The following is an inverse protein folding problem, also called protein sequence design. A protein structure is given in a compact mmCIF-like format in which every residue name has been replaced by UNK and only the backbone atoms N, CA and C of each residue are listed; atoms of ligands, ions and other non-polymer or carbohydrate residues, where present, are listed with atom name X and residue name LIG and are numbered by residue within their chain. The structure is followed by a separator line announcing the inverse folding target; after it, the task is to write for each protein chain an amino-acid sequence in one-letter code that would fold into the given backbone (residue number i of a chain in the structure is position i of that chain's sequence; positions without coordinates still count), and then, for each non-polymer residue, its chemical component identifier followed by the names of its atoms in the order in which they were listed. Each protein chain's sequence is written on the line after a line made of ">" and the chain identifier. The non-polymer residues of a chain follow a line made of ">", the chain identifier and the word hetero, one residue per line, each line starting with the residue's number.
data_IF_905272557189
#
_entry.id   IF_905272557189
#
_cell.length_a   1.000
_cell.length_b   1.000
_cell.length_c   1.000
_cell.angle_alpha   90.00
_cell.angle_beta   90.00
_cell.angle_gamma   90.00
#
_symmetry.space_group_name_H-M   'P 1'
#
loop_
_entity.id
_entity.type
_entity.pdbx_description
1 polymer ?
#
# COMPACT_ATOMS: atom_id res chain seq x y z
N UNK A 1 -4.50 -8.19 3.53
CA UNK A 1 -5.49 -8.45 3.55
C UNK A 1 -6.25 -8.44 2.20
N UNK A 2 -7.23 -9.40 2.05
CA UNK A 2 -8.01 -9.11 0.57
C UNK A 2 -9.64 -8.42 0.85
N UNK A 3 -9.78 -7.09 -0.03
CA UNK A 3 -11.15 -7.03 0.88
C UNK A 3 -11.74 -7.08 -0.64
N UNK A 4 -13.01 -7.63 -0.45
CA UNK A 4 -14.36 -7.96 -1.46
C UNK A 4 -15.54 -6.59 -1.63
N UNK A 5 -15.75 -6.66 -2.72
CA UNK A 5 -16.83 -5.80 -2.43
C UNK A 5 -18.17 -6.68 -1.78
N UNK A 6 -18.69 -5.75 -1.23
CA UNK A 6 -20.51 -6.57 -0.88
C UNK A 6 -21.00 -7.18 -1.62
N UNK A 7 -21.15 -6.85 -2.68
CA UNK A 7 -21.58 -6.91 -3.80
C UNK A 7 -21.79 -8.51 -4.36
N UNK A 8 -20.45 -9.16 -3.99
CA UNK A 8 -20.16 -10.17 -4.32
C UNK A 8 -20.43 -11.34 -3.46
N UNK A 9 -20.82 -11.22 -2.12
CA UNK A 9 -21.18 -11.47 -1.24
C UNK A 9 -23.02 -11.73 -1.18
N UNK A 10 -23.42 -10.73 -1.97
CA UNK A 10 -24.62 -11.07 -1.98
C UNK A 10 -25.15 -11.50 -2.79
N UNK A 11 -24.71 -11.70 -4.36
CA UNK A 11 -24.30 -12.70 -5.57
C UNK A 11 -24.51 -13.69 -5.37
N UNK A 12 -23.39 -14.44 -4.30
CA UNK A 12 -22.95 -15.47 -3.97
C UNK A 12 -24.29 -16.30 -3.30
N UNK A 13 -24.29 -14.98 -2.21
CA UNK A 13 -26.20 -15.71 -1.57
C UNK A 13 -27.33 -15.97 -2.40
N UNK A 14 -27.84 -15.23 -3.16
CA UNK A 14 -28.10 -15.20 -4.20
C UNK A 14 -27.92 -16.79 -5.07
N UNK A 15 -27.06 -16.66 -5.15
CA UNK A 15 -26.66 -18.01 -5.99
C UNK A 15 -26.89 -19.89 -5.30
N UNK A 16 -26.63 -19.31 -4.03
CA UNK A 16 -27.09 -20.16 -3.42
C UNK A 16 -28.60 -20.24 -2.85
N UNK A 17 -29.26 -19.28 -2.87
CA UNK A 17 -30.82 -19.26 -2.72
C UNK A 17 -31.53 -19.95 -4.03
N UNK A 18 -30.53 -19.68 -4.70
CA UNK A 18 -31.46 -20.01 -6.18
C UNK A 18 -31.06 -21.24 -6.78
N UNK A 19 -30.27 -22.09 -6.17
CA UNK A 19 -30.15 -23.73 -5.99
C UNK A 19 -31.34 -24.22 -4.97
N UNK A 20 -31.46 -23.39 -4.25
CA UNK A 20 -32.18 -24.39 -3.17
C UNK A 20 -33.97 -24.20 -3.74
N UNK A 21 -34.27 -22.93 -4.33
CA UNK A 21 -35.68 -22.72 -4.63
C UNK A 21 -36.33 -22.61 -5.36
N UNK A 22 -35.42 -22.68 -6.58
CA UNK A 22 -35.48 -22.70 -7.80
C UNK A 22 -35.23 -23.70 -8.82
N UNK A 23 -36.29 -24.27 -9.13
CA UNK A 23 -35.79 -25.57 -10.51
C UNK A 23 -35.89 -24.59 -11.88
N UNK A 24 -34.82 -23.66 -12.10
CA UNK A 24 -35.18 -23.00 -13.53
C UNK A 24 -33.92 -23.39 -14.65
N UNK A 25 -34.09 -23.13 -15.60
CA UNK A 25 -32.87 -23.69 -16.66
C UNK A 25 -32.23 -22.06 -16.42
N UNK A 26 -31.81 -21.14 -16.00
CA UNK A 26 -31.20 -20.32 -16.15
C UNK A 26 -30.09 -20.34 -15.06
N UNK A 27 -30.50 -21.53 -13.81
CA UNK A 27 -29.35 -21.47 -12.48
C UNK A 27 -28.14 -21.74 -13.34
N UNK A 28 -27.72 -22.14 -14.28
CA UNK A 28 -26.64 -23.11 -14.96
C UNK A 28 -25.81 -21.56 -15.37
N UNK A 29 -26.33 -20.34 -15.56
CA UNK A 29 -25.68 -19.40 -15.98
C UNK A 29 -25.35 -18.81 -14.89
N UNK A 30 -26.06 -18.52 -13.94
CA UNK A 30 -25.62 -18.06 -12.69
C UNK A 30 -24.17 -18.88 -11.78
N UNK A 31 -24.49 -19.94 -11.98
CA UNK A 31 -23.12 -21.12 -11.87
C UNK A 31 -21.85 -20.70 -12.29
N UNK A 32 -22.15 -20.13 -14.08
CA UNK A 32 -21.05 -19.97 -15.14
C UNK A 32 -20.48 -18.59 -14.33
N UNK A 33 -21.31 -17.53 -13.76
CA UNK A 33 -21.11 -16.35 -13.48
C UNK A 33 -19.75 -16.37 -12.14
N UNK A 34 -21.02 -17.64 -11.01
CA UNK A 34 -19.90 -17.87 -9.83
C UNK A 34 -18.75 -18.50 -9.92
N UNK A 35 -18.44 -19.43 -11.12
CA UNK A 35 -17.04 -20.12 -11.40
C UNK A 35 -16.08 -18.94 -12.06
N UNK A 36 -16.59 -17.80 -12.91
CA UNK A 36 -15.76 -17.00 -13.10
C UNK A 36 -15.22 -15.64 -12.35
N UNK A 37 -16.30 -15.47 -11.17
CA UNK A 37 -16.04 -14.60 -9.83
C UNK A 37 -14.88 -15.28 -9.55
N UNK A 38 -14.87 -16.96 -8.88
CA UNK A 38 -13.87 -17.94 -8.24
C UNK A 38 -12.29 -17.25 -8.73
N UNK A 39 -12.69 -17.75 -10.53
CA UNK A 39 -11.74 -17.92 -11.10
C UNK A 39 -10.69 -16.09 -10.97
N UNK A 40 -11.35 -15.20 -11.37
CA UNK A 40 -10.95 -13.63 -10.89
C UNK A 40 -10.08 -13.75 -9.70
N UNK A 41 -10.99 -14.06 -8.32
CA UNK A 41 -10.37 -13.97 -6.85
C UNK A 41 -8.95 -14.62 -7.07
N UNK A 42 -9.18 -16.18 -7.18
CA UNK A 42 -7.47 -17.06 -7.43
C UNK A 42 -7.01 -15.89 -8.07
N UNK A 43 -7.17 -15.86 -9.58
CA UNK A 43 -6.05 -14.59 -10.60
C UNK A 43 -5.49 -13.82 -9.44
N UNK A 44 -6.18 -12.87 -8.86
CA UNK A 44 -5.98 -11.54 -8.03
C UNK A 44 -4.84 -11.88 -7.39
N UNK A 45 -5.07 -12.95 -5.95
CA UNK A 45 -4.75 -13.43 -5.03
C UNK A 45 -2.84 -13.99 -5.64
N UNK A 46 -2.92 -14.59 -6.70
CA UNK A 46 -1.82 -15.22 -7.75
C UNK A 46 -1.06 -13.56 -8.08
N UNK A 47 -1.22 -12.93 -8.35
CA UNK A 47 -1.26 -12.12 -9.13
C UNK A 47 -0.07 -10.93 -7.72
N UNK A 48 -1.49 -10.62 -6.93
CA UNK A 48 -0.76 -10.04 -5.54
C UNK A 48 0.68 -10.99 -4.77
N UNK A 49 0.71 -12.03 -5.03
CA UNK A 49 2.26 -12.92 -4.32
C UNK A 49 2.94 -12.79 -5.18
N UNK A 50 3.07 -12.53 -6.73
CA UNK A 50 3.98 -11.84 -7.52
C UNK A 50 4.49 -10.16 -7.80
N UNK A 51 3.76 -9.46 -6.84
CA UNK A 51 4.36 -8.36 -6.53
C UNK A 51 5.02 -7.78 -5.22
N UNK A 52 6.84 -7.73 -5.39
CA UNK A 52 7.81 -7.67 -4.45
C UNK A 52 7.44 -5.72 -3.85
N UNK A 53 7.35 -5.86 -2.58
CA UNK A 53 8.01 -4.22 -2.42
C UNK A 53 9.01 -4.25 -1.44
N UNK A 54 9.79 -3.24 -1.89
CA UNK A 54 10.87 -2.93 -1.28
C UNK A 54 10.93 -1.13 -0.60
N UNK A 55 11.06 -1.14 0.50
CA UNK A 55 11.52 0.32 0.95
C UNK A 55 12.51 0.14 1.36
N UNK A 56 12.80 1.99 0.74
CA UNK A 56 13.97 2.22 1.29
C UNK A 56 14.00 3.94 2.04
N UNK A 57 14.64 3.99 3.17
CA UNK A 57 14.52 5.70 4.14
C UNK A 57 15.85 5.48 4.12
N UNK A 58 16.22 7.04 4.13
CA UNK A 58 17.64 7.29 5.31
C UNK A 58 17.44 6.93 6.49
N UNK A 59 18.75 6.15 7.17
CA UNK A 59 18.47 5.70 8.29
C UNK A 59 19.07 6.97 9.52
N UNK A 60 19.88 7.95 9.11
CA UNK A 60 20.09 9.23 8.98
C UNK A 60 18.99 10.66 8.90
N UNK A 61 18.49 11.72 9.74
CA UNK A 61 18.11 12.64 9.20
C UNK A 61 18.49 14.07 10.16
N UNK A 62 18.44 15.41 9.68
CA UNK A 62 18.35 16.28 10.64
C UNK A 62 16.86 16.65 10.84
N UNK A 63 16.52 17.24 11.93
CA UNK A 63 15.04 17.85 12.45
C UNK A 63 15.35 19.00 11.66
N UNK A 64 13.40 18.75 11.41
CA UNK A 64 13.38 20.16 10.38
C UNK A 64 13.56 19.75 8.93
N UNK A 65 14.38 18.94 8.56
CA UNK A 65 15.40 18.51 7.23
C UNK A 65 14.39 17.57 6.51
N UNK A 66 13.44 17.39 5.09
CA UNK A 66 12.74 17.34 4.63
C UNK A 66 13.39 16.02 4.02
N UNK A 67 13.27 14.60 4.19
CA UNK A 67 13.52 13.36 3.78
C UNK A 67 12.88 12.49 2.45
N UNK A 68 13.36 11.92 1.79
CA UNK A 68 12.88 10.99 0.78
C UNK A 68 12.82 9.51 0.91
N UNK A 69 11.04 9.08 1.46
CA UNK A 69 10.91 7.87 1.33
C UNK A 69 10.49 7.28 0.23
N UNK A 70 11.32 6.04 0.00
CA UNK A 70 11.31 5.64 -1.55
C UNK A 70 10.38 4.18 -1.57
N UNK A 71 9.57 3.84 -2.16
CA UNK A 71 8.80 2.72 -1.86
C UNK A 71 8.90 2.33 -3.49
N UNK A 72 10.00 1.24 -3.56
CA UNK A 72 10.22 0.18 -5.10
C UNK A 72 9.12 -1.10 -5.13
N UNK A 73 8.54 -0.87 -6.33
CA UNK A 73 7.54 -1.80 -6.54
C UNK A 73 8.07 -2.28 -7.84
N UNK A 74 7.89 -4.09 -7.64
CA UNK A 74 8.48 -4.67 -8.41
C UNK A 74 7.16 -5.86 -9.25
N UNK A 75 6.89 -5.84 -10.18
CA UNK A 75 5.89 -7.01 -10.95
C UNK A 75 6.79 -7.80 -11.34
N UNK A 76 6.47 -9.03 -10.35
CA UNK A 76 6.94 -10.21 -11.91
C UNK A 76 5.49 -11.25 -12.51
N UNK A 77 4.87 -9.65 -12.69
CA UNK A 77 3.75 -10.65 -13.46
C UNK A 77 3.64 -10.36 -15.13
N UNK A 78 2.92 -11.26 -16.00
CA UNK A 78 2.61 -11.00 -16.94
C UNK A 78 1.79 -9.77 -17.66
N UNK A 79 0.60 -9.09 -16.68
CA UNK A 79 -0.45 -8.66 -16.95
C UNK A 79 -0.11 -7.23 -16.42
N UNK A 80 -0.68 -6.25 -17.12
CA UNK A 80 -0.78 -4.87 -16.18
C UNK A 80 -1.69 -4.44 -15.25
N UNK A 81 -1.44 -3.99 -13.83
CA UNK A 81 -1.72 -3.72 -12.80
C UNK A 81 -1.80 -2.60 -12.41
N UNK A 82 -3.38 -2.23 -12.02
CA UNK A 82 -3.65 -0.87 -11.04
C UNK A 82 -3.61 -0.80 -9.69
N UNK A 83 -2.11 -0.02 -9.38
CA UNK A 83 -2.03 -0.15 -7.99
C UNK A 83 -2.13 1.18 -7.18
N UNK A 84 -2.63 1.50 -5.91
CA UNK A 84 -2.66 2.62 -4.83
C UNK A 84 -1.46 2.34 -3.95
N UNK A 85 -0.84 3.23 -3.89
CA UNK A 85 0.21 3.55 -2.76
C UNK A 85 -0.26 4.09 -1.73
N UNK A 86 -0.33 3.64 -0.61
CA UNK A 86 -0.65 4.93 0.81
C UNK A 86 0.62 4.59 1.49
N UNK A 87 1.06 5.74 1.98
CA UNK A 87 2.15 6.03 2.40
C UNK A 87 1.89 5.73 4.37
N UNK A 88 3.01 5.57 5.07
CA UNK A 88 2.48 5.41 6.44
C UNK A 88 2.22 6.89 6.55
N UNK A 89 1.61 7.15 7.93
CA UNK A 89 1.01 7.97 8.79
C UNK A 89 1.60 9.13 9.16
N UNK A 90 3.14 8.56 9.17
CA UNK A 90 3.90 9.94 9.15
C UNK A 90 4.38 10.72 8.27
N UNK A 91 4.15 10.67 6.79
CA UNK A 91 3.46 10.74 5.79
C UNK A 91 2.68 11.68 5.09
N UNK A 92 2.92 12.90 5.52
CA UNK A 92 1.74 14.10 4.90
C UNK A 92 0.79 13.93 3.40
N UNK A 93 1.96 12.97 2.53
CA UNK A 93 1.27 13.06 1.20
C UNK A 93 0.32 11.95 1.06
N UNK A 94 -0.30 12.41 -0.05
CA UNK A 94 -1.75 11.77 -0.29
C UNK A 94 -1.43 10.20 -1.15
N UNK A 95 -2.03 9.84 -1.13
CA UNK A 95 -2.11 8.23 -2.04
C UNK A 95 -2.05 8.22 -2.88
N UNK A 96 -0.51 7.27 -3.97
CA UNK A 96 -0.32 7.63 -5.41
C UNK A 96 -1.01 6.60 -6.01
N UNK A 97 -1.43 6.67 -7.30
CA UNK A 97 -2.13 5.29 -8.12
C UNK A 97 -1.53 5.79 -9.43
N UNK A 98 -0.71 4.38 -9.76
CA UNK A 98 0.10 4.07 -10.68
C UNK A 98 -0.52 2.79 -11.40
N UNK A 99 -0.02 2.67 -12.38
CA UNK A 99 -0.08 1.82 -13.67
C UNK A 99 1.14 0.45 -13.75
N UNK A 100 1.27 -0.29 -12.98
CA UNK A 100 2.87 -1.19 -13.19
C UNK A 100 2.43 -1.82 -14.24
N UNK A 101 3.69 -1.52 -15.20
CA UNK A 101 3.54 -2.56 -16.52
C UNK A 101 4.29 -4.28 -16.27
N UNK A 102 4.17 -4.93 -17.14
CA UNK A 102 4.68 -6.50 -17.09
C UNK A 102 6.23 -6.39 -17.01
N UNK A 103 6.42 -6.85 -15.70
CA UNK A 103 7.92 -7.61 -15.53
C UNK A 103 9.03 -6.00 -15.27
N UNK A 104 8.15 -5.02 -14.60
CA UNK A 104 8.84 -3.50 -14.76
C UNK A 104 8.47 -3.33 -13.07
N UNK A 105 9.83 -2.45 -12.62
CA UNK A 105 9.93 -1.43 -11.36
C UNK A 105 9.41 -0.40 -11.67
N UNK A 106 9.03 0.10 -10.70
CA UNK A 106 8.31 1.56 -10.30
C UNK A 106 9.00 2.20 -8.74
N UNK A 107 9.21 3.22 -8.72
CA UNK A 107 9.79 3.98 -7.68
C UNK A 107 8.78 4.99 -7.82
N UNK A 108 8.26 5.01 -5.96
CA UNK A 108 7.06 5.81 -5.62
C UNK A 108 7.76 7.00 -4.80
N UNK A 109 7.76 7.98 -4.70
CA UNK A 109 8.72 8.43 -3.27
C UNK A 109 7.58 9.30 -2.71
N UNK A 110 7.60 9.43 -1.38
CA UNK A 110 7.37 10.32 -0.29
C UNK A 110 8.11 11.22 0.10
N UNK A 111 7.83 12.59 0.47
CA UNK A 111 8.58 13.51 1.09
C UNK A 111 8.14 13.73 2.51
N UNK A 112 9.04 13.27 3.90
CA UNK A 112 8.42 13.84 5.14
C UNK A 112 9.07 14.38 5.93
N UNK A 113 9.33 14.89 7.10
CA UNK A 113 10.02 15.58 7.89
C UNK A 113 9.60 15.48 9.33
N UNK A 114 10.64 14.90 10.31
CA UNK A 114 10.74 15.28 11.54
C UNK A 114 10.98 16.39 12.69
N UNK A 115 10.13 17.40 13.22
CA UNK A 115 9.92 18.10 13.73
C UNK A 115 10.91 17.48 15.37
N UNK A 116 11.00 16.46 16.03
CA UNK A 116 11.40 16.14 16.86
C UNK A 116 12.41 15.13 16.72
N UNK A 117 14.04 15.36 17.69
CA UNK A 117 14.83 14.55 17.99
C UNK A 117 14.39 12.84 18.66
N UNK A 118 15.50 11.91 17.89
CA UNK A 118 15.11 10.40 18.69
C UNK A 118 15.15 10.19 17.48
N UNK A 119 14.97 8.41 18.23
CA UNK A 119 14.73 7.04 16.93
C UNK A 119 13.19 7.20 16.81
N UNK A 120 12.84 7.56 15.63
CA UNK A 120 11.23 7.27 14.71
C UNK A 120 11.26 6.50 14.19
N UNK A 121 10.01 5.54 14.30
CA UNK A 121 9.48 4.61 13.93
C UNK A 121 8.80 5.33 12.58
N UNK A 122 9.03 4.79 11.10
CA UNK A 122 7.95 5.37 9.98
C UNK A 122 6.93 4.70 10.03
N UNK A 123 6.35 3.66 10.49
CA UNK A 123 5.20 2.86 10.38
C UNK A 123 4.92 1.78 9.29
N UNK A 124 3.40 1.64 8.86
CA UNK A 124 3.04 0.55 8.32
C UNK A 124 3.04 1.47 6.95
N UNK A 125 3.21 1.13 6.00
CA UNK A 125 2.47 1.43 4.14
C UNK A 125 1.60 0.42 3.77
N UNK A 126 0.87 0.61 2.82
CA UNK A 126 0.02 -0.33 2.31
C UNK A 126 0.10 -0.08 0.96
N UNK A 127 0.49 -1.03 -0.06
CA UNK A 127 -0.10 -1.42 -1.76
C UNK A 127 -1.32 -1.96 -1.73
N UNK A 128 -2.08 -1.49 -2.82
CA UNK A 128 -3.24 -1.69 -2.92
C UNK A 128 -3.69 -2.26 -4.28
N UNK A 129 -3.60 -3.30 -4.44
CA UNK A 129 -4.01 -4.12 -5.77
C UNK A 129 -5.55 -3.93 -6.12
N UNK A 130 -5.55 -3.58 -7.11
CA UNK A 130 -7.03 -3.55 -8.23
C UNK A 130 -7.19 -4.59 -8.90
N UNK A 131 -8.59 -5.15 -8.86
CA UNK A 131 -8.70 -5.84 -10.05
C UNK A 131 -9.75 -4.96 -11.12
N UNK A 132 -8.92 -5.24 -12.48
CA UNK A 132 -9.86 -4.48 -13.64
C UNK A 132 -10.95 -4.62 -13.41
N UNK A 133 -11.61 -5.36 -12.67
CA UNK A 133 -13.35 -5.62 -12.32
C UNK A 133 -13.58 -4.33 -11.35
N UNK A 134 -12.88 -3.96 -10.77
CA UNK A 134 -13.29 -3.61 -9.40
C UNK A 134 -13.92 -4.33 -7.83
N UNK A 135 -13.69 -5.74 -8.35
CA UNK A 135 -14.81 -6.27 -7.37
C UNK A 135 -13.91 -6.78 -6.26
N UNK A 136 -12.51 -7.19 -6.48
CA UNK A 136 -11.94 -7.27 -6.12
C UNK A 136 -10.09 -6.41 -5.70
N UNK A 137 -10.20 -6.29 -5.00
CA UNK A 137 -8.76 -5.49 -4.03
C UNK A 137 -8.00 -6.17 -2.99
N UNK A 138 -7.13 -6.85 -3.22
CA UNK A 138 -5.52 -6.88 -2.18
C UNK A 138 -4.66 -5.89 -2.07
N UNK A 139 -5.01 -5.88 -0.13
CA UNK A 139 -4.10 -4.99 0.12
C UNK A 139 -2.81 -5.43 0.80
N UNK A 140 -1.68 -5.40 0.49
CA UNK A 140 -0.51 -5.80 1.15
C UNK A 140 -0.04 -4.32 2.49
N UNK A 141 0.04 -4.94 3.48
CA UNK A 141 0.54 -3.52 4.56
C UNK A 141 1.18 -4.30 5.06
N UNK A 142 2.48 -4.02 5.48
CA UNK A 142 4.04 -4.30 6.16
C UNK A 142 4.57 -2.84 6.80
N UNK A 143 4.96 -3.25 7.91
CA UNK A 143 5.83 -2.27 8.99
C UNK A 143 7.29 -2.08 8.59
N UNK A 144 7.54 -0.39 8.08
CA UNK A 144 9.00 -0.07 8.26
C UNK A 144 9.61 -0.64 8.87
N UNK A 145 10.78 -1.41 8.76
CA UNK A 145 11.37 -2.33 9.84
C UNK A 145 12.80 -1.45 10.10
N UNK A 146 12.93 -0.45 9.08
CA UNK A 146 14.07 0.73 9.46
C UNK A 146 13.40 1.45 10.22
N UNK A 147 14.19 2.13 11.78
CA UNK A 147 14.33 2.94 12.07
C UNK A 147 15.02 4.21 11.61
N UNK A 148 14.43 5.07 12.06
CA UNK A 148 14.97 6.71 11.16
C UNK A 148 15.78 7.48 13.06
N UNK A 149 16.87 7.81 12.47
CA UNK A 149 17.55 8.59 13.66
C UNK A 149 17.37 10.06 13.16
N UNK A 150 16.61 11.00 13.86
CA UNK A 150 16.61 12.39 13.86
C UNK A 150 17.94 12.90 14.45
N UNK A 151 18.75 13.70 13.89
CA UNK A 151 19.80 14.37 14.50
C UNK A 151 19.69 15.81 14.79
N UNK A 152 19.87 16.37 15.76
CA UNK A 152 19.48 18.28 15.67
C UNK A 152 20.29 18.87 14.60
N UNK A 153 19.64 20.22 14.24
CA UNK A 153 19.54 20.62 13.30
C UNK A 153 21.21 21.63 13.46
N UNK A 154 21.73 21.90 12.42
CA UNK A 154 23.22 22.41 12.52
C UNK A 154 22.87 23.82 13.68
N UNK A 155 21.90 24.60 12.75
CA UNK A 155 21.21 25.98 13.15
C UNK A 155 20.19 25.79 14.71
N UNK A 156 19.61 24.96 15.10
CA UNK A 156 19.51 25.03 16.18
C UNK A 156 20.40 25.00 17.09
N UNK A 157 21.91 24.06 16.78
CA UNK A 157 23.07 23.60 17.92
C UNK A 157 23.48 24.85 17.82
N UNK A 158 23.73 25.84 17.32
CA UNK A 158 24.28 26.94 17.38
C UNK A 158 23.78 27.90 17.97
N UNK A 159 22.00 28.08 17.45
CA UNK A 159 21.27 29.11 18.42
C UNK A 159 21.56 28.86 19.80
N UNK A 160 21.64 27.48 20.25
CA UNK A 160 21.61 27.02 21.59
C UNK A 160 22.61 27.46 22.52
N UNK A 161 23.81 27.32 22.11
CA UNK A 161 25.22 27.40 22.09
C UNK A 161 25.17 28.90 22.72
N UNK A 162 25.32 29.76 21.57
CA UNK A 162 24.91 31.58 21.27
C UNK A 162 24.19 31.82 22.72
N UNK A 163 22.86 31.26 23.29
CA UNK A 163 21.99 31.29 24.28
C UNK A 163 22.92 31.28 25.34
N UNK A 164 23.57 29.83 25.54
CA UNK A 164 24.58 29.64 26.53
C UNK A 164 25.85 30.53 27.00
N UNK A 165 26.05 31.17 25.86
CA UNK A 165 27.58 32.06 26.02
C UNK A 165 26.78 33.16 26.25
N UNK A 166 25.94 33.96 26.10
CA UNK A 166 24.93 35.16 26.66
C UNK A 166 24.67 35.08 27.78
N UNK A 167 24.37 33.76 28.68
CA UNK A 167 24.14 33.29 29.51
C UNK A 167 25.64 33.50 31.12
N UNK A 168 26.68 33.38 30.24
CA UNK A 168 28.04 33.38 31.03
C UNK A 168 28.50 34.58 31.32
#
# INVERSE_FOLDING_TARGET
>A
WMKVNPIVYVFFGALLLSNFFVYNKYIWLLDVLGVMFIFHYVKLHTVARNVVVNVTARARVFSNEPFELKIEIVSKNSSVLSIEVIPPLVVKNSSQFLTLEPYKSYVVTFTTAFGTRGNKKLGAYSVKIRSVTNLFDVIITEDIKSDVRVLPNLEETNAMVERILEML
#
